data_IF_274759696629
#
_entry.id   IF_274759696629
#
_cell.length_a   1.000
_cell.length_b   1.000
_cell.length_c   1.000
_cell.angle_alpha   90.00
_cell.angle_beta   90.00
_cell.angle_gamma   90.00
#
_symmetry.space_group_name_H-M   'P 1'
#
loop_
_entity.id
_entity.type
_entity.pdbx_description
1 polymer ?
#
# COMPACT_ATOMS: atom_id res chain seq x y z
N UNK A 1 -43.00 39.94 42.23
CA UNK A 1 -42.49 38.52 41.97
C UNK A 1 -41.41 38.90 40.96
N UNK A 2 -40.29 38.80 41.19
CA UNK A 2 -39.35 38.99 39.78
C UNK A 2 -38.61 37.86 39.37
N UNK A 3 -38.86 37.28 38.34
CA UNK A 3 -38.70 36.10 37.75
C UNK A 3 -37.27 36.24 37.13
N UNK A 4 -36.38 36.15 37.47
CA UNK A 4 -34.78 36.09 37.04
C UNK A 4 -34.78 34.64 35.92
N UNK A 5 -34.98 34.99 34.71
CA UNK A 5 -34.65 34.17 33.45
C UNK A 5 -33.28 34.08 33.61
N UNK A 6 -32.38 32.60 34.14
CA UNK A 6 -30.98 32.73 33.91
C UNK A 6 -31.15 31.94 32.61
N UNK A 7 -30.56 32.72 31.11
CA UNK A 7 -29.87 32.31 30.03
C UNK A 7 -28.79 31.45 29.97
N UNK A 8 -29.28 30.25 29.80
CA UNK A 8 -27.99 29.14 29.65
C UNK A 8 -27.44 28.64 28.02
N UNK A 9 -27.30 30.21 27.44
CA UNK A 9 -27.15 29.68 26.20
C UNK A 9 -25.43 29.99 26.07
N UNK A 10 -25.06 29.04 26.00
CA UNK A 10 -23.08 28.71 25.93
C UNK A 10 -22.70 30.25 25.12
N UNK A 11 -21.83 30.85 25.55
CA UNK A 11 -21.92 32.27 24.94
C UNK A 11 -20.32 31.75 23.61
N UNK A 12 -20.82 32.24 22.40
CA UNK A 12 -20.39 32.33 21.36
C UNK A 12 -18.65 32.09 21.54
N UNK A 13 -17.93 32.46 22.02
CA UNK A 13 -17.09 32.17 22.78
C UNK A 13 -16.43 30.79 23.06
N UNK A 14 -17.44 30.17 23.78
CA UNK A 14 -16.91 29.01 24.44
C UNK A 14 -17.58 27.81 22.90
N UNK A 15 -18.62 28.03 22.21
CA UNK A 15 -18.60 27.25 21.14
C UNK A 15 -17.58 27.75 20.30
N UNK A 16 -17.24 28.79 20.05
CA UNK A 16 -15.74 28.73 19.10
C UNK A 16 -14.33 27.93 19.43
N UNK A 17 -14.17 27.85 21.17
CA UNK A 17 -13.40 27.23 21.75
C UNK A 17 -13.32 25.76 22.04
N UNK A 18 -14.16 25.35 22.11
CA UNK A 18 -14.77 24.21 21.70
C UNK A 18 -14.94 23.46 20.25
N UNK A 19 -14.96 24.39 19.54
CA UNK A 19 -14.97 23.33 18.02
C UNK A 19 -13.20 24.01 17.59
N UNK A 20 -12.06 24.75 17.68
CA UNK A 20 -10.99 24.51 17.99
C UNK A 20 -10.34 24.08 18.37
N UNK A 21 -10.71 23.02 20.17
CA UNK A 21 -10.10 22.05 20.62
C UNK A 21 -10.70 21.34 19.81
N UNK A 22 -11.58 21.47 19.31
CA UNK A 22 -12.48 19.87 18.52
C UNK A 22 -11.09 19.81 17.31
N UNK A 23 -11.22 20.79 16.67
CA UNK A 23 -10.52 20.50 15.64
C UNK A 23 -8.67 20.32 15.50
N UNK A 24 -8.74 20.83 17.14
CA UNK A 24 -7.11 20.51 17.33
C UNK A 24 -7.03 19.27 17.69
N UNK A 25 -7.88 18.51 18.58
CA UNK A 25 -8.22 17.04 18.63
C UNK A 25 -7.98 16.04 17.55
N UNK A 26 -8.54 16.56 16.57
CA UNK A 26 -8.92 15.65 15.23
C UNK A 26 -7.68 15.92 14.20
N UNK A 27 -6.99 17.47 14.26
CA UNK A 27 -5.55 17.61 13.75
C UNK A 27 -4.65 16.77 14.50
N UNK A 28 -4.75 16.94 15.97
CA UNK A 28 -3.22 16.08 16.73
C UNK A 28 -4.02 14.41 16.86
N UNK A 29 -5.49 14.10 16.29
CA UNK A 29 -5.88 12.98 16.03
C UNK A 29 -5.18 12.29 14.78
N UNK A 30 -4.70 13.00 13.92
CA UNK A 30 -4.23 12.34 12.87
C UNK A 30 -2.75 12.15 12.56
N UNK A 31 -2.22 13.30 13.20
CA UNK A 31 -0.40 12.94 13.86
C UNK A 31 -0.39 11.95 14.25
N UNK A 32 0.14 10.64 13.91
CA UNK A 32 0.50 9.24 14.61
C UNK A 32 1.96 9.76 15.49
N UNK A 33 1.74 9.35 16.89
CA UNK A 33 2.66 9.60 17.57
C UNK A 33 4.13 8.62 17.11
N UNK A 34 5.13 8.87 16.98
CA UNK A 34 6.02 8.37 16.57
C UNK A 34 6.93 8.24 17.75
N UNK A 35 7.65 6.70 17.81
CA UNK A 35 8.62 6.86 19.01
C UNK A 35 9.96 7.70 18.86
N UNK A 36 10.32 7.93 19.74
CA UNK A 36 11.73 8.31 20.02
C UNK A 36 12.75 7.94 19.11
N UNK A 37 12.80 6.89 19.23
CA UNK A 37 13.60 6.28 18.23
C UNK A 37 14.04 5.81 17.06
N UNK A 38 12.65 6.16 16.30
CA UNK A 38 12.12 6.61 15.22
C UNK A 38 12.61 8.09 14.67
N UNK A 39 11.87 8.64 15.07
CA UNK A 39 12.18 10.70 15.20
C UNK A 39 14.07 10.92 15.38
N UNK A 40 14.45 9.94 16.20
CA UNK A 40 15.98 10.32 16.56
C UNK A 40 16.62 10.02 14.71
N UNK A 41 16.10 8.61 14.74
CA UNK A 41 16.86 8.12 13.22
C UNK A 41 16.26 8.77 11.70
N UNK A 42 15.46 9.39 11.93
CA UNK A 42 15.05 10.31 10.92
C UNK A 42 15.73 11.43 10.99
N UNK A 43 15.89 11.95 11.91
CA UNK A 43 16.70 13.04 12.37
C UNK A 43 18.63 13.17 12.10
N UNK A 44 18.80 12.06 12.15
CA UNK A 44 19.79 11.49 11.96
C UNK A 44 20.54 11.36 10.73
N UNK A 45 19.17 11.08 10.05
CA UNK A 45 19.65 10.76 8.04
C UNK A 45 18.95 12.03 7.47
N UNK A 46 18.41 13.32 7.94
CA UNK A 46 17.73 14.46 7.67
C UNK A 46 16.26 14.03 6.83
N UNK A 47 16.08 12.88 7.38
CA UNK A 47 14.69 12.56 6.60
C UNK A 47 13.52 13.83 7.04
N UNK A 48 13.21 14.26 6.03
CA UNK A 48 12.49 15.40 7.02
C UNK A 48 11.50 15.51 5.94
N UNK A 49 10.06 15.80 6.23
CA UNK A 49 8.91 16.08 5.41
C UNK A 49 8.96 17.50 4.42
N UNK A 50 8.85 17.38 3.16
CA UNK A 50 8.48 18.50 1.97
C UNK A 50 7.72 18.92 2.02
N UNK A 51 7.28 20.24 2.26
CA UNK A 51 6.16 20.86 1.65
C UNK A 51 5.74 20.56 0.62
N UNK A 52 6.41 20.73 -0.33
CA UNK A 52 6.28 20.65 -2.06
C UNK A 52 7.61 19.99 -2.66
N UNK A 53 7.21 19.88 -3.94
CA UNK A 53 8.43 19.32 -4.51
C UNK A 53 9.46 20.01 -5.25
N UNK A 54 9.19 21.74 -5.10
CA UNK A 54 10.06 22.88 -5.10
C UNK A 54 11.12 22.91 -3.93
N UNK A 55 10.41 22.34 -2.92
CA UNK A 55 11.18 22.64 -1.40
C UNK A 55 12.34 20.68 -1.69
N UNK A 56 11.57 20.11 -2.06
CA UNK A 56 12.67 18.81 -2.07
C UNK A 56 13.57 19.07 -3.12
N UNK A 57 13.42 19.81 -4.13
CA UNK A 57 14.45 19.76 -5.27
C UNK A 57 15.52 20.76 -4.71
N UNK A 58 15.34 21.94 -4.25
CA UNK A 58 16.21 23.00 -3.96
C UNK A 58 16.79 21.89 -2.43
N UNK A 59 16.23 21.32 -1.78
CA UNK A 59 17.27 20.44 -0.68
C UNK A 59 18.37 19.11 -1.63
N UNK A 60 17.55 19.11 -2.52
CA UNK A 60 18.76 17.72 -3.31
C UNK A 60 19.43 18.50 -4.19
N UNK A 61 19.42 19.80 -4.58
CA UNK A 61 20.68 20.43 -5.33
C UNK A 61 21.45 21.25 -4.28
N UNK A 62 21.42 21.27 -2.46
CA UNK A 62 22.03 21.19 -1.82
C UNK A 62 23.23 20.29 -1.60
N UNK A 63 22.97 19.15 -2.04
CA UNK A 63 23.43 17.62 -1.86
C UNK A 63 23.90 17.12 -2.90
N UNK A 64 23.34 17.45 -4.41
CA UNK A 64 24.08 16.62 -5.16
C UNK A 64 24.29 17.97 -6.38
N UNK A 65 24.92 17.43 -7.68
CA UNK A 65 24.76 18.33 -8.76
C UNK A 65 22.82 18.50 -9.23
N UNK A 66 24.02 19.77 -10.21
CA UNK A 66 22.42 20.78 -11.19
C UNK A 66 21.93 19.43 -12.20
N UNK A 67 23.02 18.32 -12.96
CA UNK A 67 22.39 17.97 -13.72
C UNK A 67 21.79 16.81 -13.34
N UNK A 68 22.11 16.36 -12.35
CA UNK A 68 21.47 15.38 -11.59
C UNK A 68 19.67 15.52 -10.99
N UNK A 69 19.57 16.81 -10.39
CA UNK A 69 18.52 17.03 -9.84
C UNK A 69 17.53 17.34 -11.18
N UNK A 70 17.99 18.31 -12.75
CA UNK A 70 17.46 17.96 -13.66
C UNK A 70 16.58 16.43 -14.37
N UNK A 71 17.73 15.97 -14.27
CA UNK A 71 17.38 14.60 -14.52
C UNK A 71 16.37 13.65 -13.48
N UNK A 72 16.33 13.61 -12.99
CA UNK A 72 15.35 13.00 -11.58
C UNK A 72 13.74 13.86 -11.56
N UNK A 73 13.99 15.25 -11.45
CA UNK A 73 12.79 15.89 -12.24
C UNK A 73 12.12 15.41 -13.34
N UNK A 74 12.80 15.20 -14.38
CA UNK A 74 12.53 14.99 -15.68
C UNK A 74 11.71 13.71 -15.66
N UNK A 75 12.35 12.76 -14.61
CA UNK A 75 12.04 11.56 -14.85
C UNK A 75 10.87 11.05 -13.63
N UNK A 76 10.67 11.98 -12.62
CA UNK A 76 9.61 11.82 -12.15
C UNK A 76 8.27 12.57 -12.44
N UNK A 77 8.81 13.73 -13.06
CA UNK A 77 7.56 14.35 -13.74
C UNK A 77 6.87 13.52 -15.19
N UNK A 78 7.80 12.63 -16.14
CA UNK A 78 7.08 11.79 -16.83
C UNK A 78 6.80 10.56 -16.11
N UNK A 79 7.02 10.32 -14.95
CA UNK A 79 6.09 9.02 -14.02
C UNK A 79 4.96 9.40 -13.59
N UNK A 80 5.14 10.72 -13.37
CA UNK A 80 3.55 11.64 -12.73
C UNK A 80 2.40 11.41 -13.93
N UNK A 81 2.86 11.44 -15.35
CA UNK A 81 2.32 11.83 -16.64
C UNK A 81 2.01 10.56 -17.19
N UNK A 82 2.61 9.63 -16.39
CA UNK A 82 2.28 7.73 -17.35
C UNK A 82 2.59 7.74 -18.07
N UNK A 83 3.97 8.45 -18.52
CA UNK A 83 4.66 8.10 -19.88
C UNK A 83 6.17 7.57 -19.53
N UNK A 84 6.09 6.38 -20.10
CA UNK A 84 7.12 5.47 -20.08
C UNK A 84 7.94 5.53 -18.73
N UNK A 85 7.91 4.86 -17.57
CA UNK A 85 8.45 4.90 -16.45
C UNK A 85 9.66 2.94 -16.46
N UNK A 86 10.46 3.50 -17.31
CA UNK A 86 11.32 2.06 -16.47
C UNK A 86 11.61 2.42 -15.16
N UNK A 87 11.52 1.15 -14.30
CA UNK A 87 11.82 1.74 -13.08
C UNK A 87 12.85 1.06 -12.80
N UNK A 88 13.85 -0.12 -13.85
CA UNK A 88 15.22 0.35 -13.47
C UNK A 88 16.24 1.99 -13.87
N UNK A 89 15.95 2.25 -15.23
CA UNK A 89 16.11 3.14 -15.07
C UNK A 89 16.28 4.23 -13.39
N UNK A 90 15.01 4.66 -13.44
CA UNK A 90 14.40 4.98 -12.27
C UNK A 90 15.54 4.77 -11.15
N UNK A 91 15.36 3.96 -10.50
CA UNK A 91 15.93 3.32 -9.08
C UNK A 91 17.55 3.44 -9.44
N UNK A 92 18.14 3.02 -10.27
CA UNK A 92 19.50 3.66 -11.10
C UNK A 92 19.87 5.02 -10.81
N UNK A 93 19.18 5.92 -10.74
CA UNK A 93 19.11 7.32 -10.84
C UNK A 93 18.69 7.54 -9.59
N UNK A 94 17.73 7.00 -8.79
CA UNK A 94 17.73 7.45 -7.24
C UNK A 94 18.88 7.36 -6.59
N UNK A 95 19.28 6.33 -7.18
CA UNK A 95 20.57 5.37 -6.00
C UNK A 95 21.81 5.90 -6.77
N UNK A 96 22.29 6.88 -7.28
CA UNK A 96 23.44 7.18 -8.17
C UNK A 96 24.39 8.10 -6.80
N UNK A 97 24.09 8.56 -5.46
CA UNK A 97 24.33 8.59 -4.39
C UNK A 97 23.59 8.32 -3.10
N UNK A 98 24.01 7.85 -1.96
CA UNK A 98 23.44 7.73 -0.78
C UNK A 98 22.85 9.42 -0.58
N UNK A 99 23.01 10.39 -0.52
CA UNK A 99 22.38 11.86 0.12
C UNK A 99 21.22 11.88 -0.96
N UNK A 100 21.44 11.54 -2.42
CA UNK A 100 20.83 11.41 -3.10
C UNK A 100 18.81 10.66 -3.00
N UNK A 101 19.50 9.37 -2.61
CA UNK A 101 18.63 7.93 -2.24
C UNK A 101 17.86 8.60 -1.23
N UNK A 102 17.95 9.00 -0.01
CA UNK A 102 18.24 9.47 1.32
C UNK A 102 16.77 10.64 0.82
N UNK A 103 17.11 11.63 0.19
CA UNK A 103 16.31 12.71 -0.44
C UNK A 103 14.89 12.22 -0.88
N UNK A 104 15.21 11.66 -1.58
CA UNK A 104 14.15 10.68 -2.22
C UNK A 104 13.40 9.90 -1.76
N UNK A 105 13.61 9.42 -0.14
CA UNK A 105 12.90 8.64 0.55
C UNK A 105 12.74 9.33 1.61
N UNK A 106 12.94 10.60 1.99
CA UNK A 106 12.60 11.94 2.51
C UNK A 106 11.63 12.59 2.17
N UNK A 107 11.32 12.67 0.61
CA UNK A 107 9.94 13.14 -0.02
C UNK A 107 9.17 12.13 0.02
N UNK A 108 9.05 10.89 -0.48
CA UNK A 108 7.95 9.91 -0.88
C UNK A 108 7.86 9.23 0.17
N UNK A 109 8.59 8.26 0.78
CA UNK A 109 8.61 7.75 1.92
C UNK A 109 8.87 7.75 3.47
N UNK A 110 8.96 8.92 3.34
CA UNK A 110 8.97 9.60 5.16
C UNK A 110 8.01 9.45 6.02
N UNK A 111 6.83 9.29 5.36
CA UNK A 111 5.50 9.19 6.16
C UNK A 111 5.52 7.49 6.41
N UNK A 112 5.03 6.83 5.51
CA UNK A 112 5.46 5.79 5.12
C UNK A 112 6.44 5.18 6.54
N UNK A 113 7.61 5.60 6.62
CA UNK A 113 8.79 5.30 7.32
C UNK A 113 8.33 5.72 8.70
N UNK A 114 7.97 6.69 9.44
CA UNK A 114 6.86 6.42 10.64
C UNK A 114 6.20 5.63 11.44
N UNK A 115 5.73 4.83 10.31
CA UNK A 115 4.42 3.70 10.37
C UNK A 115 5.82 2.50 10.34
N UNK A 116 6.11 1.97 9.93
CA UNK A 116 7.01 0.87 9.73
C UNK A 116 8.17 0.93 11.19
N UNK A 117 8.65 2.38 11.22
CA UNK A 117 9.54 2.49 11.86
C UNK A 117 8.69 1.80 13.50
N UNK A 118 7.51 2.60 13.92
CA UNK A 118 6.90 2.22 15.02
C UNK A 118 6.21 0.56 14.67
N UNK A 119 6.24 0.05 13.70
CA UNK A 119 5.66 -1.28 13.93
C UNK A 119 6.88 -2.14 14.11
N UNK A 120 8.14 -2.05 13.51
CA UNK A 120 9.31 -2.75 14.00
C UNK A 120 9.37 -2.63 15.14
N UNK A 121 9.07 -1.39 16.09
CA UNK A 121 9.46 -1.52 17.61
C UNK A 121 8.13 -2.40 18.18
N UNK A 122 6.86 -2.15 17.86
CA UNK A 122 5.82 -3.03 18.80
C UNK A 122 5.75 -4.21 18.29
N UNK A 123 6.53 -4.98 16.89
CA UNK A 123 6.36 -6.15 16.85
C UNK A 123 7.82 -6.50 17.11
N UNK A 124 8.48 -6.08 18.32
CA UNK A 124 9.87 -6.54 18.57
C UNK A 124 10.06 -8.16 18.57
N UNK A 125 8.76 -8.77 19.20
CA UNK A 125 8.91 -10.07 19.30
C UNK A 125 9.01 -11.09 18.13
N UNK A 126 9.25 -10.81 16.69
CA UNK A 126 9.60 -11.13 15.56
C UNK A 126 10.86 -10.53 15.00
N UNK A 127 11.52 -9.79 15.88
CA UNK A 127 12.90 -9.60 15.02
C UNK A 127 13.81 -10.21 15.91
N UNK A 128 14.41 -11.45 16.06
CA UNK A 128 15.42 -12.17 15.91
C UNK A 128 16.29 -13.20 15.50
N UNK A 129 17.15 -13.46 15.62
CA UNK A 129 18.24 -14.11 14.69
C UNK A 129 18.56 -13.68 13.27
N UNK A 130 17.97 -13.98 12.54
CA UNK A 130 18.24 -13.42 10.99
C UNK A 130 17.19 -13.04 10.58
N UNK A 131 17.00 -11.85 9.69
CA UNK A 131 16.33 -10.84 8.91
C UNK A 131 16.63 -10.95 7.87
N UNK A 132 16.02 -10.66 6.78
CA UNK A 132 16.58 -11.19 5.69
C UNK A 132 15.16 -10.04 4.80
N UNK A 133 15.97 -8.71 4.53
CA UNK A 133 15.42 -7.73 3.63
C UNK A 133 15.12 -7.64 2.34
N UNK A 134 13.91 -8.18 1.79
CA UNK A 134 14.25 -8.14 0.34
C UNK A 134 13.14 -6.65 -0.38
N UNK A 135 14.24 -6.98 -1.73
CA UNK A 135 14.08 -5.22 -2.46
C UNK A 135 14.45 -4.14 -1.16
N UNK A 136 15.85 -4.36 -0.10
CA UNK A 136 16.36 -3.11 0.62
C UNK A 136 16.49 -2.08 0.37
N UNK A 137 16.54 -1.88 -1.43
CA UNK A 137 17.20 -0.56 -1.37
C UNK A 137 18.59 0.47 -0.91
N UNK A 138 18.42 1.61 -0.37
CA UNK A 138 19.48 2.00 0.10
C UNK A 138 19.61 1.74 1.65
N UNK A 139 19.41 0.75 1.74
CA UNK A 139 19.12 0.20 3.29
C UNK A 139 18.83 0.28 4.42
N UNK A 140 17.39 1.55 4.14
CA UNK A 140 16.62 2.83 5.13
C UNK A 140 16.40 1.91 6.29
N UNK A 141 15.46 0.37 5.64
CA UNK A 141 14.82 -0.25 7.00
C UNK A 141 15.53 -0.81 7.34
N UNK A 142 16.27 -1.60 6.18
CA UNK A 142 17.55 -3.16 7.14
C UNK A 142 18.30 -1.95 8.14
N UNK A 143 18.77 -1.04 7.87
CA UNK A 143 19.90 -0.43 8.80
C UNK A 143 18.58 0.11 10.08
N UNK A 144 18.05 0.30 10.15
CA UNK A 144 16.64 0.69 11.42
C UNK A 144 16.47 -0.52 11.94
N UNK A 145 16.34 -1.19 11.34
CA UNK A 145 16.18 -2.99 12.52
C UNK A 145 17.18 -3.02 13.22
N UNK A 146 18.72 -3.41 12.32
CA UNK A 146 19.38 -3.83 12.77
C UNK A 146 20.55 -2.83 14.28
N UNK A 147 20.08 -1.19 13.96
CA UNK A 147 20.03 -0.66 15.20
C UNK A 147 19.41 -0.89 16.20
N UNK A 148 17.64 -1.39 16.27
CA UNK A 148 17.17 -1.28 17.05
C UNK A 148 17.13 -2.82 18.01
N UNK A 149 18.20 -3.85 16.65
CA UNK A 149 18.02 -5.35 17.32
C UNK A 149 19.36 -5.36 17.37
N UNK A 150 20.25 -5.08 18.07
CA UNK A 150 21.90 -5.33 17.59
C UNK A 150 22.18 -6.96 17.60
N UNK A 151 21.43 -8.01 18.57
CA UNK A 151 21.51 -9.19 18.37
C UNK A 151 21.04 -9.78 17.39
N UNK A 152 20.40 -8.93 15.87
CA UNK A 152 20.07 -9.88 14.72
C UNK A 152 21.28 -9.32 13.43
N UNK A 153 21.39 -10.65 12.94
CA UNK A 153 22.10 -10.22 11.84
C UNK A 153 20.98 -10.17 10.50
N UNK A 154 21.13 -8.84 10.63
CA UNK A 154 20.10 -8.27 9.32
C UNK A 154 20.70 -9.00 7.84
N UNK A 155 20.24 -9.10 7.19
CA UNK A 155 20.76 -8.94 5.36
C UNK A 155 20.00 -8.64 4.67
N UNK A 156 20.34 -7.51 4.13
CA UNK A 156 19.26 -6.97 2.98
C UNK A 156 19.66 -7.78 1.80
N UNK A 157 19.26 -7.56 0.31
CA UNK A 157 18.59 -7.96 -0.61
C UNK A 157 18.30 -7.19 -1.65
N UNK A 158 19.06 -6.72 -2.63
CA UNK A 158 18.42 -5.90 -4.04
C UNK A 158 19.47 -6.54 -5.14
N UNK A 159 18.55 -6.23 -6.28
CA UNK A 159 19.33 -6.55 -7.78
C UNK A 159 20.24 -5.23 -8.14
N UNK A 160 19.54 -4.06 -7.75
CA UNK A 160 20.43 -3.00 -7.83
C UNK A 160 21.42 -2.94 -7.59
N UNK A 161 22.82 -2.57 -7.62
CA UNK A 161 23.82 -2.89 -7.17
C UNK A 161 24.57 -1.19 -6.50
N UNK A 162 23.88 -0.32 -7.35
CA UNK A 162 24.13 1.11 -6.43
C UNK A 162 23.10 1.02 -5.52
N UNK A 163 21.86 0.58 -5.36
CA UNK A 163 21.36 0.90 -4.39
C UNK A 163 22.24 -0.27 -2.83
N UNK A 164 22.37 -1.26 -3.35
CA UNK A 164 23.12 -2.22 -2.08
C UNK A 164 24.67 -1.43 -2.30
N UNK A 165 25.37 -0.52 -2.50
CA UNK A 165 26.23 -0.08 -2.71
C UNK A 165 26.09 1.46 -1.34
N UNK A 166 25.15 2.01 -1.63
CA UNK A 166 24.48 2.63 -0.62
C UNK A 166 24.33 2.38 0.48
N UNK A 167 23.53 0.92 0.57
CA UNK A 167 23.08 0.73 2.03
C UNK A 167 24.32 0.23 3.05
N UNK A 168 25.48 -0.40 2.20
CA UNK A 168 26.34 -0.97 2.97
C UNK A 168 27.62 0.83 3.45
N UNK A 169 27.23 1.67 2.54
CA UNK A 169 27.89 3.23 3.05
C UNK A 169 26.96 3.65 4.33
N UNK A 170 25.33 3.62 4.05
CA UNK A 170 24.84 3.61 5.30
C UNK A 170 25.06 3.17 6.40
N UNK A 171 25.55 1.84 6.28
CA UNK A 171 25.55 0.71 7.67
C UNK A 171 26.91 1.60 8.29
N UNK A 172 27.70 1.67 7.24
CA UNK A 172 28.89 1.91 7.98
C UNK A 172 29.37 3.51 8.37
N UNK A 173 28.69 4.35 8.15
CA UNK A 173 27.93 5.71 8.33
C UNK A 173 27.24 5.62 10.18
N UNK A 174 26.24 4.70 9.96
CA UNK A 174 25.71 4.41 11.58
C UNK A 174 26.43 3.84 12.21
N UNK A 175 27.58 3.40 12.01
CA UNK A 175 28.34 2.37 12.93
C UNK A 175 27.93 0.95 12.89
N UNK A 176 26.87 0.28 12.04
CA UNK A 176 26.24 -1.35 12.65
C UNK A 176 27.21 -2.48 11.70
N UNK A 177 27.67 -2.83 12.47
CA UNK A 177 28.29 -4.32 12.42
C UNK A 177 27.62 -5.31 11.89
N UNK A 178 25.88 -5.69 11.98
CA UNK A 178 25.35 -6.51 12.26
C UNK A 178 24.33 -6.49 11.35
N UNK A 179 24.79 -5.68 10.11
CA UNK A 179 23.93 -5.11 8.66
C UNK A 179 25.01 -5.36 7.79
N UNK A 180 24.36 -6.78 6.80
CA UNK A 180 24.93 -7.01 5.73
C UNK A 180 24.29 -6.68 4.54
N UNK A 181 24.17 -6.30 3.10
CA UNK A 181 24.03 -6.33 1.99
C UNK A 181 24.73 -6.79 0.99
N UNK A 182 23.91 -7.49 0.03
CA UNK A 182 24.09 -8.66 -0.80
C UNK A 182 23.70 -7.90 -2.44
N UNK A 183 24.15 -7.85 -3.55
CA UNK A 183 23.65 -7.61 -4.63
C UNK A 183 23.12 -8.77 -5.67
N UNK A 184 21.70 -9.32 -5.28
CA UNK A 184 21.07 -10.67 -5.90
C UNK A 184 19.92 -10.11 -6.61
N UNK A 185 19.53 -11.07 -7.10
CA UNK A 185 17.98 -11.17 -7.83
C UNK A 185 17.61 -12.10 -6.69
N UNK A 186 16.46 -11.71 -6.07
CA UNK A 186 15.88 -12.84 -4.79
C UNK A 186 15.10 -14.55 -5.42
N UNK A 187 15.17 -14.25 -6.72
CA UNK A 187 14.50 -15.38 -7.25
C UNK A 187 16.05 -16.61 -7.06
N UNK A 188 16.96 -16.05 -7.26
CA UNK A 188 18.12 -17.07 -7.70
C UNK A 188 19.00 -16.91 -5.94
N UNK A 189 18.46 -16.15 -5.55
CA UNK A 189 19.15 -16.14 -3.80
C UNK A 189 19.18 -16.73 -2.90
N UNK A 190 19.97 -17.77 -2.49
CA UNK A 190 19.79 -18.25 -0.97
C UNK A 190 20.66 -17.90 0.08
N UNK A 191 20.18 -18.08 0.93
CA UNK A 191 21.01 -17.74 2.66
C UNK A 191 21.76 -19.01 2.83
N UNK A 192 22.61 -19.12 3.16
CA UNK A 192 23.15 -20.30 3.89
C UNK A 192 22.35 -21.09 5.37
N UNK A 193 22.38 -19.71 6.16
CA UNK A 193 21.29 -20.42 6.68
C UNK A 193 19.96 -19.24 6.95
N UNK A 194 18.73 -20.30 6.72
CA UNK A 194 17.69 -19.82 6.78
C UNK A 194 17.38 -18.31 7.25
N UNK A 195 16.73 -17.68 7.46
CA UNK A 195 16.05 -16.18 8.37
C UNK A 195 15.20 -16.81 9.07
N UNK A 196 14.63 -16.47 10.18
CA UNK A 196 13.37 -16.78 11.34
C UNK A 196 12.54 -15.38 10.67
N UNK A 197 13.32 -14.21 10.21
CA UNK A 197 12.38 -12.98 9.37
C UNK A 197 12.64 -12.53 8.20
N UNK A 198 11.86 -12.66 7.29
CA UNK A 198 11.48 -11.93 6.15
C UNK A 198 10.87 -10.89 6.14
N UNK A 199 11.53 -9.83 5.49
CA UNK A 199 11.08 -8.25 5.41
C UNK A 199 10.52 -7.73 4.14
N UNK A 200 9.46 -7.12 3.45
CA UNK A 200 9.75 -6.26 2.21
C UNK A 200 8.74 -4.99 2.29
N UNK A 201 9.37 -3.66 1.82
CA UNK A 201 8.82 -2.87 2.33
C UNK A 201 8.46 -1.93 1.09
N UNK A 202 7.25 -2.30 0.44
CA UNK A 202 7.19 -1.05 -0.74
C UNK A 202 8.15 -2.26 -1.82
N UNK A 203 8.77 -2.98 -1.77
CA UNK A 203 9.43 -3.90 -2.88
C UNK A 203 8.77 -5.30 -3.81
N UNK A 204 7.40 -5.84 -3.34
CA UNK A 204 7.28 -6.87 -3.91
C UNK A 204 6.71 -6.51 -4.98
N UNK A 205 6.03 -5.48 -5.26
CA UNK A 205 5.31 -4.82 -6.70
C UNK A 205 6.26 -4.90 -7.52
N UNK A 206 7.56 -4.07 -7.16
CA UNK A 206 8.61 -4.27 -8.19
C UNK A 206 9.83 -5.25 -8.58
N UNK A 207 9.69 -5.79 -7.70
CA UNK A 207 10.29 -7.12 -7.63
C UNK A 207 9.42 -8.74 -8.78
N UNK A 208 8.26 -8.30 -8.27
CA UNK A 208 7.29 -9.25 -9.41
C UNK A 208 6.09 -8.23 -10.46
N UNK A 209 7.13 -7.37 -11.02
CA UNK A 209 6.56 -6.43 -12.13
C UNK A 209 6.13 -7.68 -13.35
N UNK A 210 6.89 -8.07 -13.85
CA UNK A 210 6.88 -8.61 -15.02
C UNK A 210 5.73 -9.87 -14.59
N UNK A 211 5.45 -10.42 -13.82
CA UNK A 211 4.51 -11.43 -13.36
C UNK A 211 2.62 -10.61 -13.00
N UNK A 212 3.17 -9.48 -12.99
CA UNK A 212 2.01 -8.95 -11.94
C UNK A 212 1.33 -7.80 -13.08
N UNK A 213 1.72 -7.01 -13.91
CA UNK A 213 2.10 -6.22 -14.69
C UNK A 213 0.92 -6.72 -15.85
N UNK A 214 0.39 -7.92 -16.23
CA UNK A 214 -0.48 -8.74 -17.12
C UNK A 214 -1.98 -8.83 -16.41
N UNK A 215 -1.95 -8.49 -14.96
CA UNK A 215 -3.15 -8.83 -14.35
C UNK A 215 -4.25 -7.43 -14.29
N UNK A 216 -4.99 -7.84 -14.63
CA UNK A 216 -6.16 -7.03 -15.14
C UNK A 216 -6.94 -6.23 -13.69
N UNK A 217 -6.83 -4.98 -13.73
CA UNK A 217 -7.57 -4.35 -12.36
C UNK A 217 -8.62 -4.40 -12.21
N UNK A 218 -9.74 -4.90 -13.28
CA UNK A 218 -11.26 -4.84 -13.20
C UNK A 218 -11.39 -6.45 -13.48
N UNK A 219 -12.81 -6.59 -13.67
CA UNK A 219 -13.30 -7.54 -14.42
C UNK A 219 -14.28 -9.00 -13.16
N UNK A 220 -13.84 -9.87 -13.84
CA UNK A 220 -14.31 -11.22 -12.43
C UNK A 220 -13.52 -11.33 -11.95
N UNK A 221 -14.00 -11.41 -10.53
CA UNK A 221 -13.18 -11.44 -9.17
C UNK A 221 -12.22 -12.74 -9.06
N UNK A 222 -12.84 -14.10 -9.40
CA UNK A 222 -12.14 -15.33 -9.07
C UNK A 222 -10.91 -15.51 -10.07
N UNK A 223 -11.21 -14.84 -11.49
CA UNK A 223 -10.01 -14.88 -12.55
C UNK A 223 -9.12 -13.83 -11.68
N UNK A 224 -9.18 -12.69 -11.20
CA UNK A 224 -8.08 -11.63 -10.93
C UNK A 224 -7.41 -12.16 -9.49
N UNK A 225 -8.28 -13.22 -8.54
CA UNK A 225 -7.69 -13.55 -7.19
C UNK A 225 -6.95 -14.54 -7.97
N UNK A 226 -7.05 -15.82 -8.93
CA UNK A 226 -6.01 -16.72 -9.53
C UNK A 226 -4.92 -16.24 -9.92
N UNK A 227 -5.26 -15.26 -10.50
CA UNK A 227 -3.78 -14.18 -11.87
C UNK A 227 -2.75 -14.13 -10.72
N UNK A 228 -3.60 -13.11 -10.00
CA UNK A 228 -2.66 -12.41 -8.89
C UNK A 228 -1.89 -13.54 -7.78
N UNK A 229 -2.62 -14.51 -7.28
CA UNK A 229 -1.80 -15.50 -6.90
C UNK A 229 -0.62 -16.07 -7.89
N UNK A 230 -1.18 -16.61 -8.73
CA UNK A 230 0.23 -17.02 -9.48
C UNK A 230 0.79 -16.25 -10.24
N UNK A 231 0.65 -14.87 -10.26
CA UNK A 231 1.77 -14.14 -10.37
C UNK A 231 2.87 -13.65 -9.36
N UNK A 232 2.38 -13.74 -8.00
CA UNK A 232 3.44 -13.75 -6.95
C UNK A 232 3.71 -15.14 -6.16
N UNK A 233 3.33 -16.02 -6.98
CA UNK A 233 4.00 -17.47 -6.13
C UNK A 233 5.26 -17.65 -7.05
N UNK A 234 5.99 -17.13 -7.79
CA UNK A 234 7.41 -17.50 -7.75
C UNK A 234 8.13 -16.56 -6.72
N UNK A 235 7.96 -15.52 -5.97
CA UNK A 235 8.10 -14.23 -5.09
C UNK A 235 8.20 -15.00 -3.84
N UNK A 236 6.57 -15.39 -3.56
CA UNK A 236 6.54 -16.49 -2.74
C UNK A 236 7.32 -17.69 -2.02
N UNK A 237 7.80 -18.43 -3.19
CA UNK A 237 8.57 -19.37 -3.44
C UNK A 237 10.03 -19.36 -2.76
N UNK A 238 10.02 -18.25 -3.48
CA UNK A 238 11.47 -18.27 -3.13
C UNK A 238 11.88 -17.10 -1.45
N UNK A 239 11.02 -16.49 -1.15
CA UNK A 239 10.73 -15.99 0.29
C UNK A 239 10.72 -17.29 1.41
N UNK A 240 9.55 -18.91 1.03
CA UNK A 240 10.11 -19.58 1.15
C UNK A 240 10.90 -20.73 1.78
N UNK A 241 11.90 -20.68 0.44
CA UNK A 241 13.21 -21.31 0.70
C UNK A 241 14.08 -20.32 1.56
N UNK A 242 14.14 -19.25 1.73
CA UNK A 242 14.77 -18.62 2.80
C UNK A 242 14.62 -18.51 3.72
N UNK A 243 13.48 -19.14 4.43
CA UNK A 243 12.60 -18.74 5.45
C UNK A 243 12.57 -19.79 6.56
N UNK A 244 12.82 -20.11 7.95
CA UNK A 244 12.97 -21.16 8.56
C UNK A 244 11.43 -21.69 9.19
N UNK A 245 11.21 -22.86 9.30
CA UNK A 245 9.86 -23.11 9.96
C UNK A 245 9.95 -22.19 11.27
N UNK A 246 8.42 -22.34 11.13
CA UNK A 246 7.51 -20.82 12.25
C UNK A 246 8.74 -19.92 11.80
N UNK A 247 9.15 -19.29 11.07
CA UNK A 247 9.63 -18.11 10.45
C UNK A 247 8.16 -16.97 10.09
N UNK A 248 8.72 -16.03 10.13
CA UNK A 248 7.56 -15.14 9.95
C UNK A 248 7.95 -13.95 9.16
N UNK A 249 7.03 -13.76 7.56
CA UNK A 249 7.39 -12.76 6.95
C UNK A 249 6.15 -11.41 7.47
N UNK A 250 6.97 -10.58 7.00
CA UNK A 250 6.03 -8.69 7.31
C UNK A 250 6.41 -8.41 6.40
N UNK A 251 5.65 -7.63 5.65
CA UNK A 251 5.69 -7.15 4.41
C UNK A 251 4.79 -5.92 4.58
N UNK A 252 5.03 -4.82 4.14
CA UNK A 252 3.99 -3.94 3.39
C UNK A 252 3.98 -2.82 2.60
N UNK A 253 3.07 -3.08 1.42
CA UNK A 253 2.87 -2.84 -0.14
C UNK A 253 1.70 -2.17 -0.34
N UNK A 254 1.70 -1.47 -1.55
CA UNK A 254 0.81 -0.43 -1.94
C UNK A 254 0.16 -0.78 -3.44
N UNK A 255 -1.06 -1.89 -3.13
CA UNK A 255 -1.60 -2.99 -4.25
C UNK A 255 -1.95 -1.78 -4.96
N UNK A 256 -1.85 -1.96 -6.74
CA UNK A 256 -3.17 -1.50 -6.96
C UNK A 256 -4.64 -1.65 -7.29
N UNK A 257 -4.72 -2.80 -7.08
CA UNK A 257 -6.33 -3.39 -6.40
C UNK A 257 -6.07 -4.44 -5.34
N UNK A 258 -7.34 -4.48 -4.21
CA UNK A 258 -7.04 -5.25 -3.28
C UNK A 258 -6.63 -6.66 -3.00
N UNK A 259 -7.57 -7.17 -4.72
CA UNK A 259 -6.78 -8.44 -5.07
C UNK A 259 -5.71 -9.24 -4.91
N UNK A 260 -4.90 -8.02 -5.62
CA UNK A 260 -3.06 -8.21 -5.24
C UNK A 260 -3.04 -8.52 -3.99
N UNK A 261 -3.62 -8.00 -3.13
CA UNK A 261 -3.05 -8.03 -1.15
C UNK A 261 -3.59 -9.74 -1.11
N UNK A 262 -4.72 -9.63 -1.47
CA UNK A 262 -5.29 -11.18 -1.35
C UNK A 262 -4.28 -12.14 -2.07
N UNK A 263 -4.00 -11.92 -3.43
CA UNK A 263 -3.15 -12.82 -4.20
C UNK A 263 -1.93 -13.10 -3.35
N UNK A 264 -1.35 -12.34 -3.01
CA UNK A 264 -0.47 -12.36 -2.17
C UNK A 264 0.14 -13.10 -0.94
N UNK A 265 -1.26 -12.87 -0.24
CA UNK A 265 -1.76 -14.05 0.98
C UNK A 265 -1.81 -15.50 0.32
N UNK A 266 -2.60 -15.34 -0.86
CA UNK A 266 -2.49 -16.98 -0.72
C UNK A 266 -1.49 -17.65 -1.78
N UNK A 267 -0.66 -17.00 -2.39
CA UNK A 267 0.85 -17.22 -2.70
C UNK A 267 1.80 -17.62 -1.85
N UNK A 268 1.70 -16.89 -0.83
CA UNK A 268 2.32 -17.27 0.66
C UNK A 268 2.25 -18.13 1.22
N UNK A 269 0.45 -18.76 1.19
CA UNK A 269 -0.36 -20.21 1.58
C UNK A 269 0.34 -21.37 0.49
N UNK A 270 0.51 -21.59 -0.61
CA UNK A 270 0.45 -22.34 -1.13
C UNK A 270 2.58 -23.15 -0.63
N UNK A 271 3.45 -22.10 -0.07
CA UNK A 271 4.24 -22.31 0.46
C UNK A 271 4.09 -22.58 2.23
N UNK A 272 2.90 -22.34 2.49
CA UNK A 272 2.72 -23.19 4.01
C UNK A 272 3.03 -21.66 4.82
N UNK A 273 3.05 -20.35 4.14
CA UNK A 273 3.27 -19.14 5.40
C UNK A 273 1.59 -18.64 5.31
N UNK A 274 1.39 -18.74 6.42
CA UNK A 274 -0.26 -18.49 6.55
C UNK A 274 -0.27 -16.96 7.38
N UNK A 275 -1.50 -16.00 6.53
CA UNK A 275 -1.75 -15.18 7.66
C UNK A 275 -1.56 -15.27 9.39
N UNK A 276 -1.28 -14.12 9.86
CA UNK A 276 -1.70 -13.81 11.45
C UNK A 276 -2.66 -12.75 11.22
N UNK A 277 -4.04 -13.60 11.34
CA UNK A 277 -4.94 -12.67 10.97
C UNK A 277 -5.10 -11.44 11.44
N UNK A 278 -4.98 -10.92 12.80
CA UNK A 278 -5.10 -10.24 13.78
C UNK A 278 -3.82 -8.79 13.52
N UNK A 279 -2.81 -9.27 12.87
CA UNK A 279 -1.77 -8.74 13.01
C UNK A 279 -1.69 -8.09 11.44
N UNK A 280 -2.71 -8.44 10.29
CA UNK A 280 -3.12 -8.12 9.85
C UNK A 280 -3.41 -6.58 9.11
N UNK A 281 -3.33 -5.18 8.53
CA UNK A 281 -3.73 -4.41 8.90
C UNK A 281 -3.68 -3.59 7.39
N UNK A 282 -4.56 -2.16 7.71
CA UNK A 282 -4.60 -1.12 6.27
C UNK A 282 -3.84 0.09 7.19
N UNK A 283 -2.64 0.39 6.59
CA UNK A 283 -2.29 1.84 7.18
C UNK A 283 -2.63 3.24 5.74
N UNK A 284 -2.55 3.99 6.11
CA UNK A 284 -2.34 5.69 5.25
C UNK A 284 -1.21 6.07 5.81
N UNK A 285 -0.56 6.42 4.62
CA UNK A 285 0.95 7.55 4.96
C UNK A 285 0.55 8.23 3.99
N UNK A 286 1.08 9.72 4.33
CA UNK A 286 1.55 10.74 3.49
C UNK A 286 2.30 11.24 2.89
N UNK A 287 2.72 11.19 1.67
CA UNK A 287 3.93 11.59 0.56
C UNK A 287 4.07 12.79 0.16
N UNK A 288 4.79 13.33 -0.31
CA UNK A 288 4.93 14.75 -0.82
C UNK A 288 3.53 15.22 -1.65
N UNK A 289 2.93 14.05 -2.22
CA UNK A 289 1.99 14.46 -3.52
C UNK A 289 0.63 14.14 -2.67
N UNK A 290 0.62 13.14 -2.63
CA UNK A 290 -0.84 12.49 -1.05
C UNK A 290 -0.57 11.47 -0.04
N UNK A 291 -1.95 11.67 0.29
CA UNK A 291 -2.24 10.60 1.23
C UNK A 291 -2.23 8.74 0.79
N UNK A 292 -1.45 8.34 0.63
CA UNK A 292 -1.29 6.32 0.34
C UNK A 292 -1.86 5.31 0.77
N UNK A 293 -2.46 4.39 0.41
CA UNK A 293 -3.04 3.53 1.30
C UNK A 293 -1.95 2.28 1.18
N UNK A 294 -1.57 1.54 2.10
CA UNK A 294 -1.14 0.34 2.48
C UNK A 294 -1.42 -0.83 3.10
N UNK A 295 -1.16 -1.60 2.55
CA UNK A 295 -1.86 -3.27 3.03
C UNK A 295 -0.64 -3.63 3.80
N UNK A 296 -1.07 -4.18 5.27
CA UNK A 296 0.48 -4.81 6.09
C UNK A 296 0.09 -6.17 6.33
N UNK A 297 1.16 -7.21 5.72
CA UNK A 297 1.06 -8.62 5.81
C UNK A 297 1.52 -8.77 7.10
N UNK A 298 1.17 -9.40 8.61
CA UNK A 298 2.22 -10.56 8.94
C UNK A 298 1.82 -12.07 8.68
N UNK A 299 2.56 -12.71 8.36
CA UNK A 299 2.20 -13.96 8.12
C UNK A 299 3.59 -15.23 8.90
N UNK A 300 3.12 -16.66 8.96
CA UNK A 300 4.44 -17.15 9.69
C UNK A 300 4.18 -18.62 8.67
N UNK A 301 5.56 -19.18 8.80
CA UNK A 301 5.47 -20.43 8.11
C UNK A 301 5.33 -21.91 9.30
N UNK A 302 4.41 -22.48 8.50
CA UNK A 302 3.62 -23.41 8.93
C UNK A 302 2.64 -23.21 10.07
N UNK A 303 1.81 -22.46 10.00
CA UNK A 303 0.36 -21.86 10.26
C UNK A 303 -0.98 -22.40 9.05
N UNK A 304 -1.89 -22.31 9.58
CA UNK A 304 -3.04 -23.01 9.04
C UNK A 304 -4.42 -22.00 8.61
N UNK A 305 -4.35 -20.42 9.11
CA UNK A 305 -4.95 -19.01 8.79
C UNK A 305 -5.34 -19.26 7.45
N UNK A 306 -6.70 -19.03 7.16
CA UNK A 306 -7.02 -18.50 5.99
C UNK A 306 -6.65 -16.99 5.23
N UNK A 307 -6.28 -17.00 3.92
CA UNK A 307 -5.92 -15.55 3.73
C UNK A 307 -7.52 -14.57 2.92
N UNK A 308 -8.32 -15.51 2.60
CA UNK A 308 -9.52 -14.57 2.50
C UNK A 308 -10.22 -14.51 4.21
N UNK A 309 -9.87 -14.92 5.28
CA UNK A 309 -10.01 -14.27 6.59
C UNK A 309 -9.56 -13.56 7.10
N UNK A 310 -8.35 -13.23 6.74
CA UNK A 310 -7.29 -12.41 6.97
C UNK A 310 -7.79 -11.23 6.47
N UNK A 311 -8.06 -11.12 5.23
CA UNK A 311 -8.53 -10.10 3.85
C UNK A 311 -9.79 -9.22 4.40
N UNK A 312 -10.97 -10.33 4.96
CA UNK A 312 -11.87 -9.97 5.55
C UNK A 312 -11.94 -9.33 6.32
N UNK A 313 -11.49 -9.59 7.59
CA UNK A 313 -11.24 -9.35 9.13
C UNK A 313 -10.71 -7.44 8.63
N UNK A 314 -9.64 -7.18 8.14
CA UNK A 314 -9.27 -5.89 7.45
C UNK A 314 -10.52 -4.74 6.81
N UNK A 315 -10.42 -5.33 6.32
CA UNK A 315 -11.96 -4.82 5.18
C UNK A 315 -12.79 -4.46 6.07
N UNK A 316 -13.55 -5.11 6.76
CA UNK A 316 -14.84 -5.38 7.49
C UNK A 316 -14.61 -4.16 8.71
N UNK A 317 -13.51 -4.05 8.81
CA UNK A 317 -13.02 -3.11 10.18
C UNK A 317 -13.31 -1.29 9.71
N UNK A 318 -13.10 -1.09 8.12
CA UNK A 318 -13.51 -0.13 7.68
C UNK A 318 -15.01 0.28 6.75
N UNK A 319 -15.66 -0.77 6.88
CA UNK A 319 -16.66 -1.14 5.93
C UNK A 319 -17.87 -0.22 6.84
N UNK A 320 -18.57 0.06 5.82
CA UNK A 320 -19.84 1.24 6.46
C UNK A 320 -20.87 1.16 5.54
N UNK A 321 -21.59 -0.45 6.03
CA UNK A 321 -22.88 -0.16 4.67
C UNK A 321 -23.65 0.75 4.20
N UNK A 322 -23.75 1.41 3.26
CA UNK A 322 -24.89 2.46 2.87
C UNK A 322 -24.24 3.83 2.79
N UNK A 323 -22.83 3.63 2.54
CA UNK A 323 -22.02 5.01 2.73
C UNK A 323 -21.43 4.44 1.43
N UNK A 324 -21.89 6.01 0.29
CA UNK A 324 -20.59 5.40 -1.06
C UNK A 324 -19.66 5.58 -0.96
N UNK A 325 -18.49 5.02 -1.54
CA UNK A 325 -17.28 4.22 -1.51
C UNK A 325 -16.34 4.15 -3.01
N UNK A 326 -15.17 4.35 -2.85
CA UNK A 326 -14.30 4.87 -3.99
C UNK A 326 -13.26 3.91 -3.32
N UNK A 327 -12.24 3.68 -4.79
CA UNK A 327 -10.99 3.04 -4.67
C UNK A 327 -11.68 1.15 -4.38
N UNK A 328 -10.34 0.49 -3.74
CA UNK A 328 -10.70 -0.90 -3.19
C UNK A 328 -12.15 -1.27 -2.16
N UNK A 329 -12.61 -0.29 -1.69
CA UNK A 329 -13.24 -0.15 -0.55
C UNK A 329 -14.90 -0.40 -1.14
N UNK A 330 -14.75 0.09 -2.36
CA UNK A 330 -16.05 0.18 -3.29
C UNK A 330 -16.27 -1.39 -3.88
N UNK A 331 -15.32 -2.05 -4.66
CA UNK A 331 -15.17 -3.43 -4.91
C UNK A 331 -15.67 -4.35 -3.46
N UNK A 332 -15.11 -4.12 -2.42
CA UNK A 332 -15.04 -4.91 -1.34
C UNK A 332 -16.72 -4.88 -1.01
N UNK A 333 -16.88 -3.39 -0.89
CA UNK A 333 -18.50 -2.87 -0.34
C UNK A 333 -19.65 -4.05 -1.01
N UNK A 334 -19.38 -3.71 -2.94
CA UNK A 334 -20.31 -4.42 -3.35
C UNK A 334 -20.46 -5.40 -3.14
N UNK A 335 -19.21 -7.10 -2.90
CA UNK A 335 -19.58 -8.38 -2.99
C UNK A 335 -19.80 -8.76 -1.24
N UNK A 336 -19.46 -7.87 -0.69
CA UNK A 336 -19.68 -7.87 1.25
C UNK A 336 -21.39 -7.53 1.64
N UNK A 337 -21.81 -6.55 0.69
CA UNK A 337 -22.95 -6.21 1.09
C UNK A 337 -24.54 -6.80 0.12
N UNK A 338 -23.79 -7.43 -0.86
CA UNK A 338 -24.74 -8.20 -1.34
C UNK A 338 -25.01 -9.34 -1.18
N UNK A 339 -25.74 -10.49 -1.94
CA UNK A 339 -25.98 -11.59 -2.05
C UNK A 339 -25.97 -12.05 -3.55
N UNK A 340 -26.41 -10.95 -4.56
CA UNK A 340 -26.58 -11.42 -5.95
C UNK A 340 -26.35 -10.11 -6.09
N UNK A 341 -25.03 -10.13 -7.62
CA UNK A 341 -24.22 -8.61 -8.81
C UNK A 341 -24.96 -9.06 -9.73
N UNK A 342 -25.67 -8.35 -10.16
CA UNK A 342 -25.37 -7.95 -11.82
C UNK A 342 -24.32 -7.56 -12.21
N UNK A 343 -23.43 -7.67 -12.88
CA UNK A 343 -22.31 -6.78 -13.80
C UNK A 343 -22.75 -7.38 -15.41
N UNK A 344 -22.49 -5.76 -15.65
CA UNK A 344 -21.83 -5.02 -17.17
C UNK A 344 -20.81 -4.72 -17.73
N UNK A 345 -20.23 -5.56 -18.46
CA UNK A 345 -18.92 -5.56 -18.48
C UNK A 345 -19.00 -4.99 -20.35
N UNK A 346 -17.82 -4.45 -20.73
CA UNK A 346 -17.60 -3.12 -21.87
C UNK A 346 -16.80 -3.84 -22.02
N UNK A 347 -15.97 -4.54 -23.65
CA UNK A 347 -14.96 -4.94 -23.99
C UNK A 347 -14.76 -3.97 -25.27
N UNK A 348 -13.20 -3.76 -25.76
CA UNK A 348 -12.72 -3.41 -27.35
C UNK A 348 -12.22 -4.79 -27.39
N UNK A 349 -12.52 -5.50 -28.03
CA UNK A 349 -12.13 -7.08 -28.67
C UNK A 349 -11.62 -7.84 -27.42
N UNK A 350 -10.78 -8.39 -27.02
CA UNK A 350 -10.15 -8.86 -26.05
C UNK A 350 -10.14 -8.08 -24.73
N UNK A 351 -9.87 -6.90 -24.82
CA UNK A 351 -9.66 -5.75 -23.55
C UNK A 351 -10.89 -5.48 -22.70
N UNK A 352 -11.28 -5.36 -21.58
CA UNK A 352 -12.21 -5.20 -20.69
C UNK A 352 -11.61 -3.70 -20.47
N UNK A 353 -12.60 -2.30 -20.70
CA UNK A 353 -12.39 -1.24 -20.93
C UNK A 353 -13.15 -0.74 -19.74
N UNK A 354 -14.15 -1.04 -19.16
CA UNK A 354 -15.11 -0.64 -18.44
C UNK A 354 -16.27 -1.89 -17.43
N UNK A 355 -16.36 -1.72 -16.43
CA UNK A 355 -17.57 -2.67 -15.72
C UNK A 355 -18.42 -1.92 -14.88
N UNK A 356 -19.71 -2.49 -14.95
CA UNK A 356 -20.59 -1.73 -14.49
C UNK A 356 -21.21 -2.92 -13.13
N UNK A 357 -22.00 -2.39 -12.48
CA UNK A 357 -22.71 -3.82 -11.39
C UNK A 357 -23.89 -2.68 -10.64
N UNK A 358 -25.08 -3.80 -10.43
CA UNK A 358 -26.04 -3.32 -10.18
C UNK A 358 -26.86 -4.85 -9.20
N UNK A 359 -26.41 -3.97 -8.00
CA UNK A 359 -26.92 -5.07 -6.99
C UNK A 359 -28.13 -4.29 -5.81
N UNK A 360 -28.81 -5.05 -4.66
CA UNK A 360 -29.45 -4.86 -3.81
C UNK A 360 -28.76 -5.22 -2.16
N UNK A 361 -28.52 -4.11 -1.37
CA UNK A 361 -27.43 -4.28 -0.27
C UNK A 361 -28.20 -4.66 0.61
N UNK A 362 -27.75 -5.67 1.55
CA UNK A 362 -28.39 -6.88 2.65
C UNK A 362 -29.23 -5.82 4.11
N UNK A 363 -29.07 -4.44 3.41
CA UNK A 363 -29.88 -3.55 3.98
C UNK A 363 -30.98 -2.79 3.06
N UNK A 364 -31.40 -3.55 2.05
CA UNK A 364 -32.31 -3.10 1.02
C UNK A 364 -32.24 -1.69 0.32
N UNK A 365 -30.64 -0.69 0.55
CA UNK A 365 -30.64 0.13 -0.34
C UNK A 365 -30.18 -0.32 -2.14
N UNK A 366 -30.43 0.04 -3.29
CA UNK A 366 -29.73 -0.08 -4.37
C UNK A 366 -28.42 0.35 -4.33
N UNK A 367 -27.44 -0.45 -5.12
CA UNK A 367 -26.24 -0.61 -5.44
C UNK A 367 -25.56 -0.10 -6.87
N UNK A 368 -24.99 1.18 -7.12
CA UNK A 368 -24.74 1.09 -8.19
C UNK A 368 -22.79 1.24 -8.31
N UNK A 369 -22.37 -0.05 -8.98
CA UNK A 369 -21.21 -0.07 -9.33
C UNK A 369 -20.63 0.33 -10.27
N UNK A 370 -19.44 1.45 -10.43
CA UNK A 370 -18.97 1.52 -11.60
C UNK A 370 -17.20 1.44 -11.64
N UNK A 371 -16.52 0.93 -12.31
CA UNK A 371 -14.45 0.75 -12.54
C UNK A 371 -14.37 1.14 -14.12
N UNK A 372 -13.38 1.27 -14.09
CA UNK A 372 -12.52 1.36 -15.26
C UNK A 372 -11.28 1.02 -14.53
N UNK A 373 -9.89 1.13 -15.33
CA UNK A 373 -8.60 1.01 -14.93
C UNK A 373 -8.00 1.77 -14.11
N UNK A 374 -8.67 3.12 -14.26
CA UNK A 374 -8.04 4.11 -13.30
C UNK A 374 -8.96 4.05 -11.87
N UNK A 375 -10.13 4.41 -11.95
CA UNK A 375 -10.94 4.22 -10.45
C UNK A 375 -12.41 3.34 -10.52
N UNK A 376 -12.06 2.97 -9.22
CA UNK A 376 -13.91 2.48 -8.42
C UNK A 376 -14.65 3.33 -8.25
N UNK A 377 -15.84 2.72 -8.09
CA UNK A 377 -16.83 3.83 -7.26
C UNK A 377 -18.51 2.76 -7.00
N UNK A 378 -18.58 2.95 -5.96
CA UNK A 378 -19.77 2.45 -5.26
C UNK A 378 -20.92 3.50 -4.93
N UNK A 379 -21.93 3.58 -5.42
CA UNK A 379 -23.20 4.50 -4.64
C UNK A 379 -24.30 4.07 -4.31
N UNK A 380 -24.56 4.54 -3.12
CA UNK A 380 -26.03 3.90 -2.71
C UNK A 380 -27.05 4.46 -2.80
N UNK A 381 -28.38 4.16 -3.17
CA UNK A 381 -29.45 4.73 -3.57
C UNK A 381 -30.63 4.49 -2.69
N UNK A 382 -31.47 5.18 -2.24
CA UNK A 382 -33.11 4.48 -1.64
C UNK A 382 -34.04 4.71 -2.89
N UNK A 383 -34.95 4.16 -2.66
CA UNK A 383 -36.10 4.09 -3.82
C UNK A 383 -36.10 5.24 -4.42
N UNK A 384 -36.32 6.23 -3.85
CA UNK A 384 -36.37 7.83 -4.44
C UNK A 384 -35.95 8.18 -5.59
N UNK A 385 -34.05 7.52 -5.33
CA UNK A 385 -32.79 8.46 -5.74
C UNK A 385 -32.88 7.06 -7.28
N UNK A 386 -33.46 5.61 -6.94
CA UNK A 386 -33.23 4.31 -8.08
C UNK A 386 -33.11 4.82 -9.65
N UNK A 387 -34.66 5.40 -9.87
CA UNK A 387 -34.45 5.96 -10.96
C UNK A 387 -33.68 7.20 -12.11
N UNK A 388 -33.22 7.98 -11.07
CA UNK A 388 -32.26 8.82 -11.42
C UNK A 388 -30.96 7.93 -11.81
N UNK A 389 -30.57 7.30 -11.13
CA UNK A 389 -29.52 6.32 -10.89
C UNK A 389 -29.70 5.41 -12.22
N UNK A 390 -30.67 4.58 -12.75
CA UNK A 390 -30.88 3.71 -13.13
C UNK A 390 -30.60 4.60 -14.46
N UNK A 391 -31.29 5.83 -14.87
CA UNK A 391 -31.28 6.71 -16.36
C UNK A 391 -29.80 7.42 -15.93
N UNK A 392 -28.73 7.55 -15.34
CA UNK A 392 -27.76 7.46 -15.49
C UNK A 392 -26.77 6.72 -15.66
N UNK A 393 -26.78 5.37 -15.15
CA UNK A 393 -26.47 4.07 -15.59
C UNK A 393 -26.72 3.87 -17.37
N UNK A 394 -27.97 3.67 -17.60
CA UNK A 394 -27.89 3.71 -19.12
C UNK A 394 -28.12 4.89 -19.67
N UNK A 395 -27.58 5.75 -19.65
CA UNK A 395 -26.98 6.63 -20.22
C UNK A 395 -25.24 6.46 -20.53
N UNK A 396 -24.56 6.43 -19.47
CA UNK A 396 -23.35 5.70 -19.96
C UNK A 396 -22.90 4.20 -20.62
N UNK A 397 -23.50 3.36 -20.65
CA UNK A 397 -24.06 2.62 -21.42
C UNK A 397 -24.06 2.48 -22.53
N UNK A 398 -25.09 3.61 -22.89
CA UNK A 398 -25.37 3.97 -24.28
C UNK A 398 -24.32 4.79 -25.23
N UNK A 399 -23.33 5.22 -24.62
CA UNK A 399 -21.85 5.72 -25.59
C UNK A 399 -21.41 4.54 -25.62
N UNK A 400 -21.76 3.12 -25.16
CA UNK A 400 -20.58 1.54 -25.84
C UNK A 400 -21.42 1.14 -26.90
N UNK A 401 -22.88 1.43 -27.23
CA UNK A 401 -23.65 0.82 -28.36
C UNK A 401 -23.99 1.30 -29.75
N UNK A 402 -22.09 1.68 -29.96
CA UNK A 402 -21.70 2.02 -31.03
C UNK A 402 -20.88 0.51 -31.42
N UNK A 403 -20.72 0.07 -32.33
CA UNK A 403 -19.66 -1.65 -33.08
C UNK A 403 -19.05 -1.52 -32.89
N UNK A 404 -18.46 -1.19 -32.34
CA UNK A 404 -16.72 -1.12 -31.98
C UNK A 404 -16.90 -2.02 -30.22
N UNK A 405 -18.02 -2.17 -29.68
CA UNK A 405 -18.03 -2.26 -28.51
C UNK A 405 -18.78 -3.54 -28.23
N UNK A 406 -18.33 -4.86 -27.37
CA UNK A 406 -19.05 -5.89 -26.87
C UNK A 406 -19.50 -5.73 -25.59
N UNK A 407 -20.50 -5.85 -25.27
CA UNK A 407 -21.00 -5.70 -23.74
C UNK A 407 -21.52 -6.75 -22.89
N UNK A 408 -21.04 -7.21 -22.25
CA UNK A 408 -21.83 -8.79 -21.90
C UNK A 408 -22.39 -8.30 -20.14
N UNK A 409 -23.40 -9.28 -20.18
CA UNK A 409 -24.29 -9.20 -18.75
C UNK A 409 -24.45 -9.94 -18.33
N UNK A 410 -24.03 -10.61 -17.08
CA UNK A 410 -23.99 -11.69 -16.03
C UNK A 410 -24.33 -11.59 -14.57
N UNK A 411 -24.77 -12.50 -13.93
CA UNK A 411 -25.01 -12.77 -12.42
C UNK A 411 -23.87 -13.41 -11.68
N UNK A 412 -23.55 -13.09 -10.57
CA UNK A 412 -22.83 -13.64 -9.81
C UNK A 412 -23.63 -13.44 -8.32
N UNK A 413 -23.43 -14.52 -7.61
CA UNK A 413 -23.05 -14.63 -5.95
C UNK A 413 -22.22 -14.25 -5.12
N UNK A 414 -22.38 -13.46 -4.04
CA UNK A 414 -21.80 -13.08 -3.71
C UNK A 414 -21.44 -13.39 -2.22
#
# INVERSE_FOLDING_TARGET
>A
MNFVVIDNSPKLDTVVLLLVIYIHIIIRGYVMQTYEQVDNYMKALDLKYYKSTNDFLASLMLKTDKGYVKELADTLNSRAQGQNSDNEYFYKLKNRTLDGSLCVSAAFDSGLFRHLGNMIIDGKEYFHGTVLDIGCDCGLVSCFIAQQYPECKVVGVDKNEAAVNNAKELAERLGLANAEFVTADIYDFNLDEKAEVATSFRGLLDIAQRQTSGVSVIGERSAREGAYQQAFLPLATAIGNNLKDGGTVISVERYTAMYGWLGWMQALAENGICPIVEQCARMVAQDISSAKDYSVTFAQKNCNASPIEAYNYVMEKNFKSGAGVTGADAEFALYFDSDEIEFTDVYKGEKLLHQFAKAVSKGGKYMFYEADLDYRKLKYCNEKKKIKADEDFDRKLALYNKNEFEIKIYSVKS
#
